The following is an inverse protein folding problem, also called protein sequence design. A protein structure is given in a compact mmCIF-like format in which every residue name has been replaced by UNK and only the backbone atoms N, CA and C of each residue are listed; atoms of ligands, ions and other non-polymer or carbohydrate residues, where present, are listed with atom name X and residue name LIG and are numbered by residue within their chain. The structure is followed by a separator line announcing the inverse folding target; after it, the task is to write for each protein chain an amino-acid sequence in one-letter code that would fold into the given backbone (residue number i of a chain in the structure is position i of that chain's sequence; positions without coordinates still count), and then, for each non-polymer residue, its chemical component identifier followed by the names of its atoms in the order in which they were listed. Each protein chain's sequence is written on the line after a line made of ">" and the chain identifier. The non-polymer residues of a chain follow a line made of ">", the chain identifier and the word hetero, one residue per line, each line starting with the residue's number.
data_IF_386493144645
#
_entry.id   IF_386493144645
#
_cell.length_a   1.000
_cell.length_b   1.000
_cell.length_c   1.000
_cell.angle_alpha   90.00
_cell.angle_beta   90.00
_cell.angle_gamma   90.00
#
_symmetry.space_group_name_H-M   'P 1'
#
loop_
_entity.id
_entity.type
_entity.pdbx_description
1 polymer ?
#
# COMPACT_ATOMS: atom_id res chain seq x y z
N UNK A 1 6.63 15.66 -15.39
CA UNK A 1 6.16 14.73 -13.62
C UNK A 1 7.30 15.35 -12.79
N UNK A 2 6.75 15.70 -11.86
CA UNK A 2 7.10 16.60 -10.68
C UNK A 2 8.27 15.99 -9.38
N UNK A 3 8.92 17.10 -9.02
CA UNK A 3 10.07 17.03 -8.30
C UNK A 3 9.71 16.85 -6.60
N UNK A 4 8.29 16.81 -6.74
CA UNK A 4 7.47 16.62 -5.26
C UNK A 4 5.98 15.93 -6.14
N UNK A 5 5.58 15.22 -5.24
CA UNK A 5 4.54 14.37 -5.02
C UNK A 5 3.06 14.67 -4.50
N UNK A 6 2.05 14.65 -4.70
CA UNK A 6 0.82 14.65 -4.46
C UNK A 6 0.23 13.19 -3.60
N UNK A 7 1.04 12.18 -3.74
CA UNK A 7 0.83 11.17 -3.07
C UNK A 7 1.98 11.07 -1.50
N UNK A 8 0.48 11.49 -0.86
CA UNK A 8 0.70 11.60 0.76
C UNK A 8 1.69 10.84 1.86
N UNK A 9 2.36 9.51 1.00
CA UNK A 9 3.48 8.78 1.95
C UNK A 9 4.58 9.14 1.37
N UNK A 10 4.80 9.69 -0.06
CA UNK A 10 5.98 10.24 -0.65
C UNK A 10 6.30 11.30 -0.80
N UNK A 11 7.62 11.64 -1.41
CA UNK A 11 7.95 13.34 -1.73
C UNK A 11 8.60 13.21 -3.66
N UNK A 12 7.97 11.89 -3.70
CA UNK A 12 8.73 12.25 -5.22
C UNK A 12 8.32 10.76 -6.02
N UNK A 13 8.27 10.96 -7.20
CA UNK A 13 8.02 9.79 -8.29
C UNK A 13 8.88 9.65 -9.16
N UNK A 14 9.00 8.05 -9.56
CA UNK A 14 10.22 8.12 -10.64
C UNK A 14 9.84 6.97 -11.63
N UNK A 15 8.98 7.82 -12.44
CA UNK A 15 8.53 6.88 -13.92
C UNK A 15 9.06 6.45 -14.68
N UNK A 16 10.37 5.52 -14.25
CA UNK A 16 10.80 4.58 -15.44
C UNK A 16 9.82 3.79 -16.85
N UNK A 17 8.65 3.12 -15.75
CA UNK A 17 7.93 2.71 -16.03
C UNK A 17 6.31 3.25 -16.02
N UNK A 18 5.57 3.28 -17.32
CA UNK A 18 4.25 3.34 -17.00
C UNK A 18 3.12 2.60 -17.94
N UNK A 19 1.92 2.11 -17.23
CA UNK A 19 1.59 1.40 -17.70
C UNK A 19 1.48 -0.31 -17.20
N UNK A 20 0.60 -0.98 -17.10
CA UNK A 20 -0.21 -2.50 -16.67
C UNK A 20 -1.22 -2.83 -16.96
N UNK A 21 -1.10 -4.40 -17.37
CA UNK A 21 -2.37 -4.56 -17.22
C UNK A 21 -3.19 -5.41 -15.87
N UNK A 22 -4.41 -5.44 -16.12
CA UNK A 22 -5.45 -5.92 -14.83
C UNK A 22 -5.00 -6.80 -14.68
N UNK A 23 -4.77 -7.54 -12.95
CA UNK A 23 -4.49 -9.47 -12.59
C UNK A 23 -5.32 -8.73 -11.63
N UNK A 24 -6.17 -7.90 -10.56
CA UNK A 24 -7.34 -7.93 -9.39
C UNK A 24 -7.94 -7.06 -9.56
N UNK A 25 -9.02 -7.33 -8.86
CA UNK A 25 -10.60 -6.85 -8.54
C UNK A 25 -9.85 -5.24 -8.30
N UNK A 26 -8.87 -4.79 -7.30
CA UNK A 26 -8.36 -3.85 -7.23
C UNK A 26 -7.90 -2.76 -8.51
N UNK A 27 -7.82 -3.28 -9.61
CA UNK A 27 -7.61 -2.95 -10.94
C UNK A 27 -8.97 -2.18 -11.58
N UNK A 28 -9.87 -2.75 -11.21
CA UNK A 28 -11.30 -2.37 -11.80
C UNK A 28 -11.31 -0.91 -11.87
N UNK A 29 -11.24 0.02 -10.64
CA UNK A 29 -11.10 1.03 -11.24
C UNK A 29 -9.75 2.50 -11.32
N UNK A 30 -9.09 1.21 -11.74
CA UNK A 30 -7.52 2.23 -11.67
C UNK A 30 -7.20 3.30 -12.10
N UNK A 31 -6.79 4.46 -11.13
CA UNK A 31 -7.22 6.12 -11.51
C UNK A 31 -5.63 6.03 -12.50
N UNK A 32 -4.36 5.59 -12.26
CA UNK A 32 -3.54 5.41 -13.80
C UNK A 32 -4.01 5.32 -14.83
N UNK A 33 -4.65 3.94 -15.43
CA UNK A 33 -5.40 3.60 -16.57
C UNK A 33 -6.13 4.51 -17.24
N UNK A 34 -7.45 5.44 -16.24
CA UNK A 34 -8.19 6.47 -16.57
C UNK A 34 -7.35 7.45 -16.85
N UNK A 35 -6.11 8.06 -16.26
CA UNK A 35 -5.69 8.84 -16.54
C UNK A 35 -4.39 9.11 -17.86
N UNK A 36 -3.87 7.89 -17.74
CA UNK A 36 -3.20 7.23 -19.19
C UNK A 36 -3.62 7.24 -20.24
N UNK A 37 -4.99 7.17 -20.41
CA UNK A 37 -5.95 6.45 -21.87
C UNK A 37 -6.76 7.97 -21.88
N UNK A 38 -7.19 8.98 -21.03
CA UNK A 38 -7.54 10.39 -21.22
C UNK A 38 -6.56 11.03 -21.75
N UNK A 39 -5.00 11.06 -21.57
CA UNK A 39 -4.09 11.71 -22.36
C UNK A 39 -3.43 10.65 -23.80
N UNK A 40 -3.81 10.05 -23.61
CA UNK A 40 -3.46 9.15 -25.04
C UNK A 40 -2.64 9.37 -26.32
N UNK A 41 -1.42 9.59 -27.01
CA UNK A 41 -0.79 10.18 -27.94
C UNK A 41 0.11 11.37 -27.59
N UNK A 42 -0.20 11.46 -26.32
CA UNK A 42 0.68 12.55 -25.74
C UNK A 42 2.12 12.22 -25.76
N UNK A 43 3.19 13.50 -25.67
CA UNK A 43 4.74 12.78 -24.94
C UNK A 43 5.20 12.19 -23.88
N UNK A 44 3.49 12.54 -23.27
CA UNK A 44 3.86 11.91 -21.30
C UNK A 44 3.30 10.35 -21.65
N UNK A 45 2.50 9.62 -22.43
CA UNK A 45 1.30 8.73 -22.84
C UNK A 45 1.30 8.69 -24.20
N UNK A 46 2.49 8.16 -24.58
CA UNK A 46 2.13 7.73 -26.20
C UNK A 46 1.43 6.56 -26.20
N UNK A 47 1.32 5.87 -25.28
CA UNK A 47 0.80 4.62 -25.92
C UNK A 47 -0.23 4.09 -24.96
N UNK A 48 -0.92 5.19 -24.26
CA UNK A 48 -1.98 4.91 -23.63
C UNK A 48 -1.35 4.50 -21.88
N UNK A 49 -2.20 3.58 -21.64
CA UNK A 49 -1.58 2.87 -20.12
C UNK A 49 -1.17 1.21 -20.92
N UNK A 50 -0.73 1.45 -22.03
CA UNK A 50 0.31 0.14 -22.27
C UNK A 50 1.67 0.43 -22.12
N UNK A 51 2.55 -0.51 -21.15
CA UNK A 51 3.99 -0.64 -21.01
C UNK A 51 4.83 -0.37 -21.71
N UNK A 52 5.05 1.33 -21.20
CA UNK A 52 6.14 1.85 -21.61
C UNK A 52 7.27 2.01 -20.66
N UNK A 53 8.69 1.98 -21.34
CA UNK A 53 9.93 1.78 -20.46
C UNK A 53 10.44 3.23 -20.97
N UNK A 54 11.04 4.02 -19.79
CA UNK A 54 11.77 5.16 -20.21
C UNK A 54 12.99 5.49 -19.96
N UNK A 55 13.95 4.68 -20.74
CA UNK A 55 15.46 4.53 -20.53
C UNK A 55 15.65 6.06 -20.62
N UNK A 56 15.73 6.84 -20.67
CA UNK A 56 16.34 8.77 -20.98
C UNK A 56 15.35 8.99 -19.33
N UNK A 57 14.92 8.23 -18.42
CA UNK A 57 14.82 8.80 -17.13
C UNK A 57 15.12 7.82 -15.82
N UNK A 58 16.24 6.78 -16.67
CA UNK A 58 17.37 6.10 -15.57
C UNK A 58 17.98 6.78 -14.59
N UNK A 59 18.58 7.66 -15.32
CA UNK A 59 19.73 8.60 -14.35
C UNK A 59 19.00 10.00 -13.44
N UNK A 60 17.41 9.79 -13.73
CA UNK A 60 17.19 11.04 -12.72
C UNK A 60 17.23 10.86 -11.24
N UNK A 61 17.40 9.74 -10.30
CA UNK A 61 17.75 9.87 -9.53
C UNK A 61 19.20 10.69 -8.76
N UNK A 62 20.16 10.55 -9.88
CA UNK A 62 21.51 10.51 -9.56
C UNK A 62 21.24 11.92 -9.29
N UNK A 63 20.51 12.99 -9.96
CA UNK A 63 20.73 14.24 -10.48
C UNK A 63 20.31 14.67 -9.16
N UNK A 64 19.13 14.18 -8.02
CA UNK A 64 18.57 14.67 -7.24
C UNK A 64 19.52 14.97 -5.77
N UNK A 65 19.87 16.31 -5.38
CA UNK A 65 20.88 16.76 -4.20
C UNK A 65 20.15 16.73 -2.88
N UNK A 66 18.72 16.82 -2.73
CA UNK A 66 18.10 16.55 -1.16
C UNK A 66 17.65 15.24 -0.97
N UNK A 67 17.85 13.95 0.31
CA UNK A 67 17.42 13.27 0.37
C UNK A 67 15.92 13.21 0.21
N UNK A 68 15.52 11.97 -0.91
CA UNK A 68 13.57 11.75 -0.82
C UNK A 68 13.28 11.05 -0.62
N UNK A 69 11.85 10.31 -0.23
CA UNK A 69 11.08 9.10 -0.39
C UNK A 69 10.88 8.94 -1.88
N UNK A 70 11.29 8.15 -2.51
CA UNK A 70 11.04 8.37 -3.90
C UNK A 70 9.99 6.59 -4.22
N UNK A 71 8.79 7.23 -5.01
CA UNK A 71 7.64 5.92 -5.02
C UNK A 71 8.21 5.48 -6.81
N UNK A 72 8.70 4.34 -7.02
CA UNK A 72 9.01 3.91 -8.57
C UNK A 72 7.78 3.31 -8.96
N UNK A 73 7.89 4.13 -10.62
CA UNK A 73 6.40 3.78 -10.89
C UNK A 73 5.14 3.88 -10.55
N UNK A 74 4.85 4.99 -9.99
CA UNK A 74 3.77 5.03 -9.72
C UNK A 74 2.55 5.42 -10.47
N UNK A 75 2.73 5.11 -11.79
CA UNK A 75 2.23 4.97 -12.80
C UNK A 75 2.02 4.00 -13.45
N UNK A 76 2.59 2.95 -13.12
CA UNK A 76 2.89 1.33 -14.01
C UNK A 76 3.02 0.06 -13.43
N UNK A 77 3.49 -0.85 -13.49
CA UNK A 77 4.05 -2.07 -12.48
C UNK A 77 5.65 -2.49 -12.92
N UNK A 78 6.45 -2.17 -12.49
CA UNK A 78 7.98 -2.18 -12.18
C UNK A 78 7.76 -3.99 -12.84
N UNK A 79 7.17 -4.69 -12.09
CA UNK A 79 7.27 -6.17 -12.41
C UNK A 79 6.34 -6.88 -13.78
N UNK A 80 5.68 -5.63 -14.39
CA UNK A 80 5.48 -6.38 -15.89
C UNK A 80 5.82 -7.22 -16.32
N UNK A 81 5.09 -8.48 -17.17
CA UNK A 81 6.03 -9.51 -18.26
C UNK A 81 6.96 -8.94 -19.15
N UNK A 82 6.18 -7.69 -19.84
CA UNK A 82 6.85 -6.92 -20.43
C UNK A 82 7.89 -6.33 -20.33
N UNK A 83 8.38 -5.56 -19.39
CA UNK A 83 9.52 -5.46 -18.92
C UNK A 83 11.00 -6.31 -18.50
N UNK A 84 11.87 -5.60 -19.40
CA UNK A 84 12.82 -7.22 -19.43
C UNK A 84 13.50 -7.26 -18.08
N UNK A 85 13.94 -8.56 -18.14
CA UNK A 85 14.47 -8.57 -16.46
C UNK A 85 15.82 -7.47 -16.46
N UNK A 86 16.77 -7.72 -17.56
CA UNK A 86 17.94 -6.74 -17.53
C UNK A 86 17.28 -5.03 -17.41
N UNK A 87 16.34 -4.72 -17.74
CA UNK A 87 15.98 -3.65 -17.52
C UNK A 87 15.69 -3.33 -15.84
N UNK A 88 15.13 -4.07 -15.03
CA UNK A 88 14.92 -4.03 -13.98
C UNK A 88 16.30 -3.80 -13.09
N UNK A 89 17.26 -4.39 -13.72
CA UNK A 89 18.63 -5.00 -13.14
C UNK A 89 19.23 -3.28 -12.92
N UNK A 90 18.99 -2.78 -14.48
CA UNK A 90 19.42 -1.03 -14.55
C UNK A 90 18.92 -0.23 -13.54
N UNK A 91 17.56 -0.44 -13.24
CA UNK A 91 16.71 -0.09 -12.09
C UNK A 91 17.43 0.31 -10.62
N UNK A 92 17.17 -1.12 -10.35
CA UNK A 92 18.09 -1.57 -9.15
C UNK A 92 19.63 -0.82 -8.99
N UNK A 93 20.57 -0.80 -10.46
CA UNK A 93 21.96 -0.43 -10.02
C UNK A 93 21.94 1.52 -9.80
N UNK A 94 20.59 1.63 -10.08
CA UNK A 94 20.41 2.76 -10.22
C UNK A 94 19.85 3.63 -8.75
N UNK A 95 19.53 2.84 -8.05
CA UNK A 95 18.71 2.78 -6.43
C UNK A 95 20.13 2.63 -5.75
N UNK A 96 20.79 1.72 -6.06
CA UNK A 96 22.47 1.37 -5.50
C UNK A 96 22.98 2.50 -5.24
N UNK A 97 23.06 3.07 -6.78
CA UNK A 97 24.17 4.28 -6.79
C UNK A 97 23.42 5.67 -6.30
N UNK A 98 21.98 5.28 -5.91
CA UNK A 98 21.35 6.46 -4.72
C UNK A 98 20.96 6.41 -4.03
N UNK A 99 21.89 6.08 -3.10
CA UNK A 99 22.05 5.82 -1.52
C UNK A 99 21.52 6.86 -0.42
N UNK A 100 21.66 8.11 -0.78
CA UNK A 100 20.69 9.35 -0.49
C UNK A 100 19.31 9.25 -0.54
N UNK A 101 18.83 9.00 -1.44
CA UNK A 101 17.49 8.63 -1.20
C UNK A 101 16.52 7.09 -0.98
N UNK A 102 15.61 7.54 -0.48
CA UNK A 102 15.07 6.08 -0.08
C UNK A 102 13.89 5.44 -1.21
N UNK A 103 13.54 4.35 -1.86
CA UNK A 103 12.94 4.62 -2.71
C UNK A 103 11.87 2.97 -2.49
N UNK A 104 10.60 3.36 -3.06
CA UNK A 104 8.93 2.65 -2.40
C UNK A 104 8.85 1.81 -3.80
N UNK A 105 9.14 0.33 -3.78
CA UNK A 105 8.88 0.12 -4.96
C UNK A 105 7.69 -0.91 -4.59
N UNK A 106 6.20 -0.74 -5.43
CA UNK A 106 4.87 -1.15 -5.16
C UNK A 106 4.60 -2.22 -6.53
N UNK A 107 4.14 -3.31 -5.94
CA UNK A 107 3.66 -4.07 -7.32
C UNK A 107 2.40 -5.33 -6.81
N UNK A 108 1.85 -5.42 -7.76
CA UNK A 108 0.73 -6.94 -7.57
C UNK A 108 1.15 -8.18 -8.04
N UNK A 109 2.08 -7.79 -8.68
CA UNK A 109 2.99 -9.08 -9.41
C UNK A 109 4.07 -9.77 -8.54
N UNK A 110 3.82 -10.02 -6.86
CA UNK A 110 4.32 -10.35 -6.08
C UNK A 110 5.16 -12.02 -6.55
N UNK A 111 4.39 -12.43 -7.43
CA UNK A 111 5.19 -13.58 -7.93
C UNK A 111 6.46 -13.78 -8.41
N UNK A 112 6.65 -12.76 -9.65
CA UNK A 112 7.50 -12.54 -10.51
C UNK A 112 8.82 -11.85 -9.65
N UNK A 113 8.35 -10.58 -8.50
CA UNK A 113 9.24 -10.03 -7.92
C UNK A 113 10.35 -10.69 -7.40
N UNK A 114 9.22 -11.91 -6.37
CA UNK A 114 9.44 -12.48 -5.66
C UNK A 114 10.91 -13.54 -6.77
N UNK A 115 10.44 -14.36 -7.10
CA UNK A 115 11.53 -15.06 -8.49
C UNK A 115 12.53 -14.66 -8.34
N UNK A 116 12.48 -13.10 -9.40
CA UNK A 116 13.94 -12.11 -9.70
C UNK A 116 14.68 -12.16 -8.92
N UNK A 117 13.99 -11.33 -7.41
CA UNK A 117 15.07 -11.12 -6.26
C UNK A 117 15.64 -11.79 -5.43
N UNK A 118 15.28 -13.32 -5.59
CA UNK A 118 15.90 -14.15 -5.10
C UNK A 118 17.01 -14.86 -6.48
N UNK A 119 16.62 -14.96 -7.18
CA UNK A 119 17.58 -15.39 -8.45
C UNK A 119 19.21 -14.41 -8.54
N UNK A 120 19.93 -15.45 -7.70
CA UNK A 120 21.71 -14.90 -7.80
C UNK A 120 21.84 -13.88 -9.12
N UNK A 121 21.51 -14.39 -10.32
CA UNK A 121 22.11 -14.03 -11.84
C UNK A 121 21.26 -12.22 -11.78
N UNK A 122 20.21 -12.15 -11.07
CA UNK A 122 20.00 -11.27 -11.50
C UNK A 122 20.79 -10.16 -10.88
N UNK A 123 21.09 -10.44 -9.39
CA UNK A 123 22.36 -9.34 -8.52
C UNK A 123 23.52 -9.46 -9.30
N UNK A 124 24.15 -10.08 -10.45
CA UNK A 124 25.01 -10.33 -10.94
C UNK A 124 24.98 -9.39 -12.16
N UNK A 125 23.91 -9.32 -12.94
CA UNK A 125 23.41 -8.00 -13.70
C UNK A 125 23.34 -6.72 -12.74
N UNK A 126 22.89 -7.03 -11.64
CA UNK A 126 22.87 -5.27 -10.90
C UNK A 126 24.11 -4.88 -10.69
N UNK A 127 24.75 -5.70 -10.31
CA UNK A 127 26.54 -5.70 -9.70
C UNK A 127 26.84 -4.90 -11.25
N UNK A 128 27.09 -5.24 -12.34
CA UNK A 128 27.58 -5.28 -13.66
C UNK A 128 27.00 -3.49 -13.92
N UNK A 129 26.00 -3.75 -14.26
CA UNK A 129 25.37 -2.23 -14.14
C UNK A 129 25.74 -0.60 -13.43
N UNK A 130 25.69 -1.56 -11.85
CA UNK A 130 26.08 -0.49 -11.16
C UNK A 130 27.69 -0.35 -11.32
N UNK A 131 28.92 -1.41 -11.37
CA UNK A 131 30.43 -0.46 -11.87
C UNK A 131 30.24 0.18 -12.94
N UNK A 132 29.21 -0.06 -13.90
CA UNK A 132 29.23 0.69 -14.97
C UNK A 132 28.62 2.41 -14.60
N UNK A 133 27.99 2.49 -14.10
CA UNK A 133 27.48 4.05 -12.90
C UNK A 133 28.60 4.51 -12.17
N UNK A 134 29.48 3.07 -11.73
CA UNK A 134 30.42 4.18 -10.82
C UNK A 134 31.50 4.36 -11.24
N UNK A 135 32.13 4.43 -12.80
CA UNK A 135 32.89 4.74 -13.39
C UNK A 135 31.92 6.62 -14.30
N UNK A 136 31.34 6.78 -13.98
CA UNK A 136 30.16 7.90 -15.22
C UNK A 136 30.12 9.05 -13.90
N UNK A 137 29.80 9.00 -12.47
CA UNK A 137 29.41 9.84 -11.56
C UNK A 137 28.28 9.47 -10.87
N UNK A 138 28.71 8.58 -9.71
CA UNK A 138 27.42 7.84 -8.76
C UNK A 138 27.36 8.95 -7.89
N UNK A 139 26.09 8.50 -6.89
CA UNK A 139 25.97 9.22 -6.20
C UNK A 139 26.68 9.68 -4.58
N UNK A 140 26.61 10.56 -4.22
CA UNK A 140 27.66 10.51 -3.48
C UNK A 140 27.26 9.37 -1.81
N UNK A 141 26.24 9.17 -1.77
CA UNK A 141 26.25 8.16 -0.92
C UNK A 141 25.67 6.97 -1.90
N UNK A 142 26.42 5.60 -1.49
CA UNK A 142 25.98 4.50 -2.17
C UNK A 142 25.60 2.79 -1.46
N UNK A 143 25.20 1.86 -1.93
CA UNK A 143 25.36 0.75 -1.79
C UNK A 143 25.56 -0.53 -2.60
N UNK A 144 26.95 -0.66 -3.08
CA UNK A 144 26.79 -1.21 -3.64
C UNK A 144 26.20 -2.96 -3.71
N UNK A 145 26.00 -3.17 -4.51
CA UNK A 145 25.09 -4.95 -4.14
C UNK A 145 25.97 -6.03 -4.03
N UNK A 146 25.40 -6.15 -2.82
CA UNK A 146 25.73 -7.60 -2.29
C UNK A 146 24.66 -8.92 -2.42
N UNK A 147 25.51 -9.42 -3.01
CA UNK A 147 24.98 -10.51 -3.94
C UNK A 147 24.99 -12.04 -3.02
N UNK A 148 25.25 -11.73 -1.41
CA UNK A 148 25.10 -12.70 -0.68
C UNK A 148 23.67 -12.49 0.26
N UNK A 149 23.52 -11.13 0.39
CA UNK A 149 22.22 -10.66 1.18
C UNK A 149 20.42 -10.35 0.05
N UNK A 150 21.03 -9.78 -1.40
CA UNK A 150 20.20 -9.87 -2.25
C UNK A 150 19.12 -8.46 -1.99
N UNK A 151 19.51 -7.95 -1.44
CA UNK A 151 18.98 -6.31 -1.31
C UNK A 151 19.62 -5.41 -0.98
N UNK A 152 19.00 -3.97 -1.14
CA UNK A 152 19.43 -2.84 -1.04
C UNK A 152 18.97 -1.90 0.34
N UNK A 153 19.41 -1.47 1.08
CA UNK A 153 19.10 -1.20 2.36
C UNK A 153 18.51 0.00 2.08
N UNK A 154 18.33 0.96 1.24
CA UNK A 154 17.42 2.15 0.75
C UNK A 154 16.49 1.83 -0.04
N UNK A 155 15.86 0.45 -0.38
CA UNK A 155 14.96 0.40 -0.88
C UNK A 155 13.83 -0.81 -0.18
N UNK A 156 12.84 -0.07 -0.16
CA UNK A 156 11.77 -0.57 0.39
C UNK A 156 10.38 -1.52 -0.67
N UNK A 157 10.23 -2.83 -0.38
CA UNK A 157 9.68 -3.19 -1.13
C UNK A 157 8.15 -3.38 -0.75
N UNK A 158 7.12 -3.46 -1.90
CA UNK A 158 5.75 -3.57 -0.82
C UNK A 158 4.78 -4.31 -2.38
N UNK A 159 3.73 -4.90 -1.49
CA UNK A 159 2.74 -5.44 -2.10
C UNK A 159 1.59 -4.40 -2.38
N UNK A 160 0.47 -4.53 -3.23
CA UNK A 160 -1.11 -4.53 -3.00
C UNK A 160 -1.58 -5.38 -2.50
N UNK A 161 -2.92 -5.15 -1.56
CA UNK A 161 -3.40 -6.38 -1.22
C UNK A 161 -5.19 -5.44 -1.04
N UNK A 162 -5.88 -6.23 -2.14
CA UNK A 162 -7.18 -4.96 -2.23
C UNK A 162 -8.15 -6.63 -1.02
N UNK A 163 -8.06 -7.26 -0.63
CA UNK A 163 -8.88 -8.29 -0.74
C UNK A 163 -7.91 -9.70 0.42
N UNK A 164 -8.62 -9.91 1.38
CA UNK A 164 -7.99 -11.73 2.26
C UNK A 164 -7.38 -12.71 1.27
N UNK A 165 -8.40 -12.63 -0.14
CA UNK A 165 -7.48 -13.68 -0.83
C UNK A 165 -6.25 -13.17 -1.59
N UNK A 166 -6.03 -12.27 -2.06
CA UNK A 166 -4.63 -11.94 -2.19
C UNK A 166 -3.96 -11.50 -1.29
N UNK A 167 -4.22 -11.09 0.21
CA UNK A 167 -3.92 -11.24 1.26
C UNK A 167 -2.86 -12.48 1.40
N UNK A 168 -3.48 -13.15 1.81
CA UNK A 168 -2.99 -14.64 1.63
C UNK A 168 -2.61 -15.37 0.71
N UNK A 169 -1.77 -14.51 -0.55
CA UNK A 169 -0.94 -14.81 -1.36
C UNK A 169 0.46 -14.36 -1.76
N UNK A 170 -0.11 -12.80 -1.42
CA UNK A 170 1.27 -11.35 -1.83
C UNK A 170 1.73 -11.48 -0.56
N UNK A 171 1.00 -11.67 0.63
CA UNK A 171 2.27 -11.41 1.88
C UNK A 171 3.06 -12.41 2.38
N UNK A 172 2.85 -14.03 2.09
CA UNK A 172 3.93 -14.75 2.22
C UNK A 172 5.05 -14.43 0.90
N UNK A 173 4.71 -14.49 -0.19
CA UNK A 173 5.55 -14.47 -1.42
C UNK A 173 6.59 -13.03 -0.78
N UNK A 174 5.95 -12.07 -0.21
CA UNK A 174 6.73 -10.47 0.05
C UNK A 174 7.45 -10.45 1.26
N UNK A 175 7.02 -11.87 2.18
CA UNK A 175 7.95 -12.25 3.24
C UNK A 175 9.20 -13.26 2.61
N UNK A 176 8.99 -14.09 1.81
CA UNK A 176 9.87 -14.82 1.15
C UNK A 176 11.18 -14.08 0.34
N UNK A 177 10.67 -12.89 -0.13
CA UNK A 177 11.35 -12.06 -0.85
C UNK A 177 12.30 -11.24 -0.28
N UNK A 178 13.68 -11.56 -0.41
CA UNK A 178 14.94 -10.17 0.61
C UNK A 178 14.38 -8.92 0.44
N UNK A 179 14.61 -8.43 1.14
CA UNK A 179 14.08 -6.74 1.61
C UNK A 179 14.74 -6.18 2.84
N UNK A 180 15.10 -5.15 3.04
CA UNK A 180 15.19 -4.71 3.94
C UNK A 180 14.00 -3.92 5.02
N UNK A 181 13.30 -3.28 3.77
CA UNK A 181 11.98 -2.90 4.51
C UNK A 181 10.93 -3.62 3.53
N UNK A 182 9.44 -3.90 3.91
CA UNK A 182 8.55 -4.69 3.79
C UNK A 182 7.49 -3.80 4.09
N UNK A 183 6.40 -3.67 3.21
CA UNK A 183 4.83 -2.87 3.09
C UNK A 183 4.06 -3.60 2.45
N UNK A 184 2.89 -2.86 3.06
CA UNK A 184 1.70 -3.07 2.01
C UNK A 184 0.81 -2.20 1.69
N UNK A 185 0.37 -2.04 0.49
CA UNK A 185 -0.81 -1.05 0.00
C UNK A 185 -2.17 -2.22 -0.16
N UNK A 186 -2.87 -1.48 1.04
CA UNK A 186 -4.38 -1.71 0.91
C UNK A 186 -4.73 -1.24 0.19
N UNK A 187 -4.73 -0.54 -0.87
CA UNK A 187 -5.35 0.58 -1.46
C UNK A 187 -5.24 0.59 -2.89
N UNK A 188 -7.60 0.61 -2.97
CA UNK A 188 -8.43 0.05 -2.11
C UNK A 188 -8.27 -1.14 -1.47
N UNK A 189 -8.66 -0.66 -0.46
CA UNK A 189 -8.82 -1.96 0.44
C UNK A 189 -10.82 -2.31 0.12
N UNK A 190 -10.94 -3.58 -0.17
CA UNK A 190 -12.58 -3.54 -0.58
C UNK A 190 -12.79 -5.03 0.27
N UNK A 191 -11.78 -5.15 0.81
CA UNK A 191 -12.91 -6.35 2.21
C UNK A 191 -12.04 -6.17 3.22
N UNK A 192 -12.54 -6.91 4.45
CA UNK A 192 -12.09 -6.99 5.58
C UNK A 192 -10.87 -7.73 5.36
N UNK A 193 -9.61 -7.40 5.92
CA UNK A 193 -8.28 -8.12 5.67
C UNK A 193 -8.07 -8.37 7.08
N UNK A 194 -7.63 -9.50 7.36
CA UNK A 194 -6.71 -10.46 8.67
C UNK A 194 -5.27 -10.39 8.30
N UNK A 195 -4.45 -9.61 8.73
CA UNK A 195 -3.36 -9.83 8.44
C UNK A 195 -2.43 -11.02 9.27
N UNK A 196 -2.79 -11.05 10.76
CA UNK A 196 -2.83 -12.40 11.52
C UNK A 196 -3.05 -13.99 10.73
N UNK A 197 -3.98 -13.88 10.16
CA UNK A 197 -4.65 -15.14 8.77
C UNK A 197 -3.52 -15.00 7.96
N UNK A 198 -2.74 -14.50 7.12
CA UNK A 198 -2.21 -14.21 6.30
C UNK A 198 -0.91 -14.68 6.55
N UNK A 199 -0.12 -13.61 7.73
CA UNK A 199 0.94 -13.92 7.96
C UNK A 199 1.45 -15.53 8.78
N UNK A 200 0.38 -16.34 9.43
CA UNK A 200 -0.14 -17.73 9.51
C UNK A 200 0.47 -18.75 8.71
N UNK A 201 -0.03 -17.90 7.62
CA UNK A 201 0.66 -18.89 6.01
C UNK A 201 1.85 -18.97 5.38
N UNK A 202 2.52 -18.16 6.04
CA UNK A 202 4.41 -18.22 5.82
C UNK A 202 4.87 -19.06 6.97
N UNK A 203 5.71 -19.81 6.87
CA UNK A 203 6.67 -20.49 7.25
C UNK A 203 8.30 -19.76 7.61
N UNK A 204 8.82 -18.74 8.19
CA UNK A 204 9.68 -18.73 8.80
C UNK A 204 10.93 -19.28 8.20
N UNK A 205 12.40 -19.44 7.56
CA UNK A 205 13.22 -20.65 7.32
C UNK A 205 14.33 -20.28 8.65
N UNK A 206 14.22 -21.14 9.24
CA UNK A 206 14.73 -22.03 10.61
C UNK A 206 15.85 -21.23 11.73
N UNK A 207 16.57 -20.05 10.61
CA UNK A 207 18.02 -19.33 10.81
C UNK A 207 17.43 -17.58 10.93
N UNK A 208 16.09 -17.74 10.70
CA UNK A 208 15.36 -16.26 10.31
C UNK A 208 14.89 -15.64 11.77
N UNK A 209 15.93 -14.38 11.80
CA UNK A 209 16.02 -13.60 13.12
C UNK A 209 14.72 -13.51 13.62
N UNK A 210 13.58 -13.20 12.85
CA UNK A 210 12.42 -12.98 13.96
C UNK A 210 11.62 -13.89 14.47
N UNK A 211 11.75 -15.09 14.20
CA UNK A 211 11.79 -16.32 14.68
C UNK A 211 12.30 -16.88 16.02
N UNK A 212 11.62 -16.92 17.01
CA UNK A 212 12.64 -16.98 18.65
C UNK A 212 12.46 -18.74 18.55
N UNK A 213 11.99 -19.31 18.08
CA UNK A 213 11.51 -20.84 17.91
C UNK A 213 10.40 -20.96 18.76
N UNK A 214 9.21 -20.00 18.85
CA UNK A 214 7.85 -20.10 19.47
C UNK A 214 6.76 -19.62 18.64
N UNK A 215 7.67 -18.56 18.48
CA UNK A 215 6.24 -17.27 18.18
C UNK A 215 7.46 -16.24 16.64
N UNK A 216 6.45 -16.13 15.71
CA UNK A 216 6.86 -14.94 15.02
C UNK A 216 7.00 -13.38 15.58
N UNK A 217 7.57 -12.60 15.79
CA UNK A 217 8.11 -11.33 16.07
C UNK A 217 8.34 -10.60 14.79
N UNK A 218 6.61 -9.90 14.43
CA UNK A 218 6.40 -9.81 13.31
C UNK A 218 6.86 -8.40 12.69
N UNK A 219 6.88 -7.56 13.74
CA UNK A 219 7.72 -6.28 13.58
C UNK A 219 8.97 -6.76 12.71
N UNK A 220 9.74 -7.45 12.71
CA UNK A 220 10.84 -7.77 11.99
C UNK A 220 10.93 -8.49 10.47
N UNK A 221 9.26 -8.79 10.12
CA UNK A 221 9.40 -8.82 8.98
C UNK A 221 8.22 -8.60 8.24
N UNK A 222 7.38 -7.59 8.90
CA UNK A 222 6.59 -6.79 8.14
C UNK A 222 6.55 -5.21 8.77
N UNK A 223 6.90 -4.10 8.03
CA UNK A 223 7.35 -2.89 8.51
C UNK A 223 6.38 -2.03 8.59
N UNK A 224 5.32 -2.13 7.52
CA UNK A 224 4.61 -0.96 7.39
C UNK A 224 3.30 -1.22 6.20
N UNK A 225 1.93 -0.80 7.24
CA UNK A 225 0.70 -1.03 6.40
C UNK A 225 -0.12 0.52 6.11
N UNK A 226 -0.14 0.44 5.01
CA UNK A 226 -0.95 1.71 3.80
C UNK A 226 -2.32 1.05 3.83
N UNK A 227 -3.20 2.38 4.42
CA UNK A 227 -4.39 1.84 4.16
C UNK A 227 -5.58 2.58 3.55
N UNK A 228 -6.38 2.63 2.82
CA UNK A 228 -7.07 3.65 2.26
C UNK A 228 -7.80 3.37 0.73
N UNK A 229 -9.40 4.04 1.02
CA UNK A 229 -10.19 3.26 0.20
C UNK A 229 -10.47 4.16 -1.54
N UNK A 230 -11.05 3.28 -2.29
CA UNK A 230 -11.05 3.88 -3.96
C UNK A 230 -11.52 5.14 -4.39
N UNK A 231 -11.19 5.89 -4.98
CA UNK A 231 -10.87 7.32 -5.40
C UNK A 231 -11.56 7.30 -6.89
N UNK A 232 -12.58 8.44 -7.33
CA UNK A 232 -12.73 8.60 -8.28
C UNK A 232 -14.37 8.29 -8.77
N UNK A 233 -15.13 8.06 -10.22
CA UNK A 233 -16.13 8.07 -10.09
C UNK A 233 -16.68 6.88 -10.00
N UNK A 234 -15.76 5.64 -10.24
CA UNK A 234 -16.44 4.25 -10.14
C UNK A 234 -16.01 3.33 -8.52
N UNK A 235 -15.66 4.10 -7.67
CA UNK A 235 -15.11 3.98 -6.15
C UNK A 235 -16.09 3.53 -5.48
N UNK A 236 -15.62 2.50 -4.66
CA UNK A 236 -16.42 1.50 -4.27
C UNK A 236 -16.60 1.82 -2.94
N UNK A 237 -17.06 2.18 -1.50
CA UNK A 237 -16.78 2.20 -0.26
C UNK A 237 -15.87 0.98 0.31
N UNK A 238 -15.78 1.73 1.47
CA UNK A 238 -14.18 0.74 2.25
C UNK A 238 -15.37 1.25 3.88
N UNK A 239 -15.37 -0.28 4.35
CA UNK A 239 -15.68 0.13 5.66
C UNK A 239 -15.14 0.49 6.46
N UNK A 240 -14.91 1.07 7.94
CA UNK A 240 -14.18 1.79 8.61
C UNK A 240 -13.90 0.29 9.36
N UNK A 241 -14.62 -0.34 9.82
CA UNK A 241 -13.58 -1.40 10.43
C UNK A 241 -13.25 -2.60 10.01
N UNK A 242 -13.23 -2.51 8.72
CA UNK A 242 -11.81 -3.33 8.10
C UNK A 242 -10.63 -2.20 8.75
N UNK A 243 -10.46 -0.84 7.92
CA UNK A 243 -9.49 -0.29 8.10
C UNK A 243 -9.45 -0.09 9.98
N UNK A 244 -9.90 -0.18 11.10
CA UNK A 244 -9.84 -0.34 12.51
C UNK A 244 -9.11 -1.81 13.01
N UNK A 245 -9.86 -2.87 12.14
CA UNK A 245 -9.06 -4.34 12.15
C UNK A 245 -7.38 -4.01 11.97
N UNK A 246 -7.29 -3.73 10.58
CA UNK A 246 -5.99 -3.68 10.13
C UNK A 246 -5.09 -2.64 11.20
N UNK A 247 -5.76 -1.47 11.89
CA UNK A 247 -5.07 -0.30 12.57
C UNK A 247 -4.72 -1.33 13.68
N UNK A 248 -5.59 -1.96 14.46
CA UNK A 248 -5.49 -2.38 15.43
C UNK A 248 -4.36 -3.66 15.71
N UNK A 249 -4.70 -4.45 14.54
CA UNK A 249 -3.25 -5.80 14.49
C UNK A 249 -1.91 -4.97 14.03
N UNK A 250 -1.62 -4.50 13.46
CA UNK A 250 -0.20 -3.28 13.11
C UNK A 250 -0.21 -2.42 14.55
N UNK A 251 -0.72 -1.77 15.64
CA UNK A 251 -0.83 -2.00 16.43
C UNK A 251 0.01 -2.96 17.77
N UNK A 252 -0.98 -4.22 17.78
CA UNK A 252 -0.79 -5.46 18.45
C UNK A 252 0.63 -5.97 17.71
N UNK A 253 1.25 -5.93 16.75
CA UNK A 253 2.12 -6.37 16.11
C UNK A 253 3.83 -5.13 15.93
N UNK A 254 2.92 -4.27 16.58
CA UNK A 254 4.03 -3.37 16.21
C UNK A 254 4.47 -2.78 14.53
N UNK A 255 3.76 -3.00 14.02
CA UNK A 255 3.69 -2.41 12.77
C UNK A 255 3.90 -1.14 12.72
N UNK A 256 4.26 -0.37 11.94
CA UNK A 256 4.01 1.01 11.30
C UNK A 256 3.06 1.64 10.60
N UNK A 257 1.47 1.85 10.79
CA UNK A 257 0.19 2.06 10.63
C UNK A 257 0.05 3.62 9.68
N UNK A 258 -0.36 3.59 8.48
CA UNK A 258 -0.63 5.04 7.81
C UNK A 258 -1.76 4.87 7.52
N UNK A 259 -2.89 5.14 7.42
CA UNK A 259 -4.24 5.89 6.80
C UNK A 259 -3.83 6.83 6.32
N UNK A 260 -4.50 6.57 5.12
CA UNK A 260 -4.58 7.38 4.14
C UNK A 260 -5.58 8.01 3.66
N UNK A 261 -6.46 7.28 3.70
CA UNK A 261 -8.29 8.06 3.60
C UNK A 261 -9.28 7.04 3.30
N UNK A 262 -10.61 7.23 3.56
CA UNK A 262 -11.69 6.39 3.16
C UNK A 262 -12.17 6.35 1.55
N UNK A 263 -11.34 7.41 0.42
CA UNK A 263 -11.72 7.19 -0.92
C UNK A 263 -12.79 8.21 -0.89
N UNK A 264 -13.35 8.02 -2.15
CA UNK A 264 -14.91 9.01 -2.19
C UNK A 264 -16.43 9.04 -1.41
N UNK A 265 -16.32 8.10 0.05
CA UNK A 265 -17.11 7.82 0.99
C UNK A 265 -16.35 8.07 2.25
N UNK A 266 -17.38 9.56 2.70
CA UNK A 266 -17.23 9.14 4.48
C UNK A 266 -18.26 7.62 5.20
N UNK A 267 -17.59 7.29 5.42
CA UNK A 267 -18.90 6.28 6.42
C UNK A 267 -19.38 7.30 7.68
N UNK A 268 -20.39 6.73 7.90
CA UNK A 268 -21.26 7.98 9.10
C UNK A 268 -22.65 6.65 9.79
N UNK A 269 -22.48 6.79 11.14
CA UNK A 269 -22.91 5.82 11.64
C UNK A 269 -24.42 6.29 11.65
N UNK A 270 -25.42 5.09 11.57
CA UNK A 270 -26.90 5.37 11.85
C UNK A 270 -27.02 5.00 13.59
N UNK A 271 -28.01 5.86 13.70
CA UNK A 271 -28.54 5.89 15.18
C UNK A 271 -30.26 5.45 15.16
N UNK A 272 -30.98 5.03 16.24
CA UNK A 272 -32.08 4.70 16.62
C UNK A 272 -32.18 6.44 16.28
N UNK A 273 -34.01 6.70 16.03
CA UNK A 273 -34.29 8.02 16.04
C UNK A 273 -36.15 7.77 15.26
N UNK A 274 -36.91 7.79 16.71
CA UNK A 274 -38.15 7.58 16.44
C UNK A 274 -38.79 8.42 15.70
N UNK A 275 -38.68 9.79 15.42
CA UNK A 275 -38.93 10.93 14.90
C UNK A 275 -38.95 10.74 13.24
N UNK A 276 -37.84 9.69 12.76
CA UNK A 276 -37.67 9.34 11.20
C UNK A 276 -38.44 7.92 10.62
N UNK A 277 -38.01 8.42 9.38
CA UNK A 277 -38.80 7.10 8.49
C UNK A 277 -38.23 5.59 9.17
N UNK A 278 -39.18 4.68 9.79
CA UNK A 278 -38.42 3.75 10.19
C UNK A 278 -37.40 3.63 11.67
N UNK A 279 -37.78 4.83 11.68
CA UNK A 279 -36.87 4.81 13.46
C UNK A 279 -35.42 4.61 13.48
N UNK A 280 -34.79 5.40 12.27
CA UNK A 280 -33.70 5.28 12.22
C UNK A 280 -32.99 6.45 11.22
N UNK A 281 -31.92 7.03 11.76
CA UNK A 281 -31.52 8.65 11.27
C UNK A 281 -29.76 8.32 11.16
N UNK A 282 -29.40 9.20 9.82
CA UNK A 282 -27.81 9.29 10.52
C UNK A 282 -28.18 10.94 9.84
N UNK A 283 -26.82 11.59 10.34
CA UNK A 283 -26.68 12.98 9.70
C UNK A 283 -25.69 12.86 8.84
N UNK A 284 -26.23 13.52 7.68
CA UNK A 284 -25.82 14.25 6.19
C UNK A 284 -24.15 14.55 6.06
N UNK A 285 -23.43 14.17 5.64
CA UNK A 285 -22.17 15.16 5.99
C UNK A 285 -22.50 16.80 4.93
N UNK A 286 -23.66 16.43 3.91
CA UNK A 286 -24.13 17.28 3.26
C UNK A 286 -25.07 18.13 3.83
N UNK A 287 -25.43 18.20 5.32
CA UNK A 287 -26.32 18.69 6.09
C UNK A 287 -27.43 17.81 6.43
N UNK A 288 -27.65 18.47 7.65
CA UNK A 288 -29.25 17.55 7.31
C UNK A 288 -28.82 16.34 8.06
N UNK A 289 -30.44 15.47 8.67
CA UNK A 289 -30.58 14.14 9.25
C UNK A 289 -31.19 13.39 8.07
N UNK A 290 -31.02 12.50 8.00
CA UNK A 290 -31.85 11.63 6.89
C UNK A 290 -32.15 9.97 7.00
N UNK A 291 -32.99 9.36 6.73
CA UNK A 291 -33.27 8.18 7.11
C UNK A 291 -32.94 7.40 6.19
N UNK A 292 -31.70 6.06 6.28
CA UNK A 292 -31.41 5.14 5.22
C UNK A 292 -32.15 4.28 4.37
N UNK A 293 -33.38 4.93 3.74
CA UNK A 293 -34.33 4.13 3.09
C UNK A 293 -34.24 4.86 1.68
N UNK A 294 -35.17 4.03 0.82
CA UNK A 294 -35.17 4.25 -0.68
C UNK A 294 -36.85 4.27 -1.20
N UNK A 295 -37.06 4.98 -2.07
CA UNK A 295 -38.18 5.06 -2.79
C UNK A 295 -38.40 3.64 -3.43
N UNK A 296 -39.46 2.89 -4.03
CA UNK A 296 -39.38 1.74 -4.73
C UNK A 296 -40.98 1.83 -5.47
N UNK A 297 -40.95 1.51 -6.62
CA UNK A 297 -42.09 1.40 -7.17
C UNK A 297 -43.24 1.22 -6.35
N UNK A 298 -44.39 1.33 -6.80
CA UNK A 298 -45.57 0.47 -6.39
C UNK A 298 -45.64 -1.23 -7.29
N UNK A 299 -46.01 -2.25 -6.52
CA UNK A 299 -46.20 -3.82 -7.17
C UNK A 299 -46.84 -3.10 -8.51
N UNK A 300 -46.25 -3.51 -9.33
CA UNK A 300 -46.87 -3.34 -10.78
C UNK A 300 -46.45 -2.76 -11.27
N UNK A 301 -46.01 -1.10 -11.02
CA UNK A 301 -45.57 0.31 -11.66
C UNK A 301 -44.12 0.17 -11.94
N UNK A 302 -43.64 0.66 -13.33
CA UNK A 302 -42.47 1.23 -13.70
C UNK A 302 -41.78 2.51 -13.24
N UNK A 303 -43.12 2.96 -12.90
CA UNK A 303 -42.61 4.42 -12.84
C UNK A 303 -43.07 4.83 -10.62
N UNK A 304 -42.42 5.66 -10.23
CA UNK A 304 -42.02 6.47 -8.87
C UNK A 304 -43.50 7.22 -8.36
N UNK A 305 -44.51 6.74 -9.40
CA UNK A 305 -45.83 7.41 -8.79
C UNK A 305 -46.51 5.97 -8.00
N UNK A 306 -46.65 7.11 -6.80
CA UNK A 306 -47.42 6.22 -5.70
C UNK A 306 -46.44 4.91 -5.06
N UNK A 307 -44.93 5.44 -5.20
CA UNK A 307 -43.92 5.01 -4.91
C UNK A 307 -44.20 4.16 -3.54
N UNK A 308 -43.66 3.24 -2.90
CA UNK A 308 -43.44 2.86 -1.36
C UNK A 308 -41.56 3.65 -0.97
N UNK A 309 -41.81 3.03 0.25
CA UNK A 309 -40.43 3.42 0.94
C UNK A 309 -39.78 2.38 1.59
N UNK A 310 -39.17 1.81 1.57
CA UNK A 310 -38.47 0.75 2.63
C UNK A 310 -36.92 1.30 3.16
N UNK A 311 -36.43 0.69 4.30
CA UNK A 311 -35.18 0.54 4.34
C UNK A 311 -34.36 -0.11 3.20
N UNK A 312 -33.39 0.40 3.25
CA UNK A 312 -31.87 0.00 2.73
C UNK A 312 -31.68 -1.20 2.80
N UNK A 313 -30.76 -2.04 2.29
CA UNK A 313 -30.34 -3.60 2.62
C UNK A 313 -28.90 -3.35 2.43
N UNK A 314 -28.15 -4.38 3.53
CA UNK A 314 -26.91 -3.89 3.29
C UNK A 314 -26.25 -4.30 1.91
N UNK A 315 -25.56 -3.33 1.46
CA UNK A 315 -24.56 -3.19 -0.12
C UNK A 315 -25.56 -2.94 -0.91
N UNK A 316 -26.38 -2.00 -0.71
CA UNK A 316 -28.02 -1.70 -1.71
C UNK A 316 -27.11 -0.24 -2.03
N UNK A 317 -27.32 0.10 -2.74
CA UNK A 317 -26.60 1.74 -3.53
C UNK A 317 -27.68 2.41 -3.90
N UNK A 318 -27.65 3.91 -3.53
CA UNK A 318 -28.37 4.76 -4.35
C UNK A 318 -27.77 5.75 -4.69
N UNK A 319 -28.07 6.96 -5.53
CA UNK A 319 -27.35 7.66 -6.35
C UNK A 319 -25.91 8.45 -5.63
N UNK A 320 -25.88 8.80 -4.20
CA UNK A 320 -24.81 8.98 -3.21
C UNK A 320 -24.45 7.95 -2.11
N UNK A 321 -25.14 6.79 -1.72
CA UNK A 321 -25.13 6.26 -0.53
C UNK A 321 -25.08 4.51 -0.90
N UNK A 322 -24.36 4.12 0.25
CA UNK A 322 -24.15 2.83 0.20
C UNK A 322 -24.85 2.27 1.52
N UNK A 323 -25.68 1.36 1.84
CA UNK A 323 -25.66 0.78 3.14
C UNK A 323 -24.63 0.01 3.31
N UNK A 324 -23.64 -0.20 4.62
CA UNK A 324 -22.57 -0.80 4.33
C UNK A 324 -22.89 -2.04 5.50
N UNK A 325 -23.36 -1.50 6.56
CA UNK A 325 -24.27 -2.78 7.40
C UNK A 325 -25.86 -2.19 7.83
N UNK A 326 -25.97 -2.69 9.29
CA UNK A 326 -27.24 -2.35 9.70
C UNK A 326 -27.02 -0.57 10.56
N UNK A 327 -25.75 -0.22 10.84
CA UNK A 327 -25.50 0.60 11.51
C UNK A 327 -24.45 1.70 10.85
N UNK A 328 -24.39 1.11 9.60
CA UNK A 328 -23.08 2.29 9.13
C UNK A 328 -23.85 2.22 7.54
N UNK A 329 -23.67 3.73 7.39
CA UNK A 329 -24.12 3.98 5.75
C UNK A 329 -22.40 4.86 5.38
N UNK A 330 -21.99 4.54 4.05
CA UNK A 330 -21.34 5.41 3.26
C UNK A 330 -21.84 6.01 2.53
N UNK A 331 -21.31 7.52 2.78
CA UNK A 331 -22.01 9.20 1.94
C UNK A 331 -21.10 9.29 1.06
N UNK A 332 -21.45 9.68 -0.29
CA UNK A 332 -20.22 10.09 -1.51
C UNK A 332 -20.28 11.36 -1.02
N UNK A 333 -19.26 11.92 -0.76
CA UNK A 333 -18.54 13.05 -0.05
C UNK A 333 -17.32 14.32 -1.25
N UNK A 334 -16.57 12.73 -1.97
CA UNK A 334 -15.53 13.39 -2.63
C UNK A 334 -14.61 13.03 -1.99
N UNK A 335 -13.08 12.85 -2.94
CA UNK A 335 -12.01 12.14 -1.78
C UNK A 335 -11.57 13.85 -0.93
N UNK A 336 -11.40 14.73 -1.21
CA UNK A 336 -11.22 15.60 0.22
C UNK A 336 -11.61 15.94 0.98
N UNK A 337 -13.29 15.56 1.15
CA UNK A 337 -14.29 15.80 2.15
C UNK A 337 -14.15 14.38 3.00
N UNK A 338 -13.82 13.29 2.43
CA UNK A 338 -14.13 11.90 2.85
C UNK A 338 -12.69 12.10 3.87
N UNK A 339 -11.80 12.65 3.92
CA UNK A 339 -10.28 13.13 4.78
C UNK A 339 -9.60 11.90 4.84
N UNK A 340 -8.86 12.27 6.14
CA UNK A 340 -7.83 11.63 6.36
C UNK A 340 -7.57 10.66 8.02
N UNK A 341 -8.77 11.34 8.44
CA UNK A 341 -8.82 10.70 9.97
C UNK A 341 -9.91 9.44 9.84
N UNK A 342 -8.90 8.98 11.04
CA UNK A 342 -9.80 7.94 11.33
C UNK A 342 -9.90 7.74 12.71
N UNK A 343 -11.44 7.79 13.61
CA UNK A 343 -11.28 7.58 14.94
C UNK A 343 -10.75 9.03 15.67
N UNK A 344 -10.88 10.09 14.52
CA UNK A 344 -10.87 11.08 15.69
C UNK A 344 -9.16 11.87 15.40
N UNK A 345 -7.95 10.80 14.72
CA UNK A 345 -6.65 11.97 14.87
C UNK A 345 -6.45 10.99 13.14
N UNK A 346 -5.30 11.94 12.64
CA UNK A 346 -4.71 11.04 11.89
C UNK A 346 -3.66 9.86 12.33
N UNK A 347 -2.73 9.05 11.07
CA UNK A 347 -2.79 8.01 11.51
C UNK A 347 -1.06 8.15 10.20
N UNK A 348 -0.51 8.99 10.27
CA UNK A 348 0.97 9.32 9.65
C UNK A 348 1.98 8.16 9.70
N UNK A 349 2.44 7.05 10.78
CA UNK A 349 3.35 6.11 10.81
C UNK A 349 3.95 5.89 9.43
N UNK A 350 5.75 5.46 9.72
CA UNK A 350 6.16 5.47 9.21
C UNK A 350 7.43 4.10 9.45
N UNK A 351 7.78 3.14 8.71
CA UNK A 351 8.63 2.27 9.25
C UNK A 351 9.65 3.17 9.74
N UNK A 352 10.73 2.50 10.92
CA UNK A 352 12.27 3.13 11.38
C UNK A 352 13.12 2.47 10.26
N UNK A 353 14.03 3.76 9.73
CA UNK A 353 15.34 3.74 9.15
C UNK A 353 15.82 2.56 9.62
N UNK A 354 16.05 1.01 8.71
CA UNK A 354 17.14 0.06 9.27
C UNK A 354 18.28 0.97 9.27
N UNK A 355 18.62 1.16 10.25
CA UNK A 355 19.85 1.29 11.28
C UNK A 355 21.11 0.07 10.82
N UNK A 356 22.25 0.76 9.97
CA UNK A 356 23.22 0.32 9.97
C UNK A 356 23.63 -0.72 10.78
N UNK A 357 23.22 -1.29 12.40
CA UNK A 357 23.79 -2.11 13.35
C UNK A 357 23.89 -3.44 12.63
N UNK A 358 22.56 -4.03 11.38
CA UNK A 358 23.01 -5.53 10.96
C UNK A 358 24.12 -5.93 10.50
N UNK A 359 24.77 -4.58 10.05
CA UNK A 359 26.22 -5.15 9.39
C UNK A 359 27.48 -5.92 10.07
N UNK A 360 27.43 -5.53 11.66
CA UNK A 360 27.90 -6.34 12.77
C UNK A 360 27.21 -7.50 12.81
N UNK A 361 27.82 -8.66 12.70
CA UNK A 361 26.98 -10.35 13.23
C UNK A 361 27.16 -10.17 14.84
N UNK A 362 25.47 -9.84 15.42
CA UNK A 362 25.28 -10.08 16.61
C UNK A 362 25.51 -10.85 17.31
N UNK A 363 26.34 -11.47 18.01
CA UNK A 363 26.52 -12.64 19.43
C UNK A 363 25.60 -11.22 19.99
N UNK A 364 24.78 -11.84 20.69
CA UNK A 364 23.70 -11.00 21.44
C UNK A 364 25.10 -11.05 22.57
N UNK A 365 24.84 -9.63 23.89
CA UNK A 365 25.40 -9.85 24.84
C UNK A 365 24.65 -10.63 25.85
N UNK A 366 24.91 -11.76 26.34
CA UNK A 366 24.61 -12.21 27.63
C UNK A 366 24.81 -11.37 28.89
N UNK A 367 23.03 -11.03 29.20
CA UNK A 367 22.48 -10.23 30.32
C UNK A 367 22.75 -11.07 31.82
N UNK A 368 24.21 -10.92 32.07
CA UNK A 368 24.40 -11.40 33.58
C UNK A 368 23.17 -10.88 34.60
N UNK A 369 23.22 -12.22 35.21
CA UNK A 369 21.92 -11.80 36.21
C UNK A 369 22.76 -10.73 37.29
N UNK A 370 21.65 -9.76 37.94
CA UNK A 370 21.62 -9.10 38.38
C UNK A 370 21.78 -9.64 40.23
N UNK A 371 23.03 -9.90 41.14
CA UNK A 371 22.85 -10.28 42.22
C UNK A 371 22.56 -8.87 43.29
N UNK A 372 21.02 -9.88 43.79
CA UNK A 372 20.16 -8.41 44.95
C UNK A 372 21.40 -8.48 46.17
N UNK A 373 22.03 -7.29 46.33
CA UNK A 373 22.57 -6.87 47.83
C UNK A 373 21.71 -6.92 48.78
N UNK A 374 21.72 -7.83 49.87
CA UNK A 374 20.76 -7.48 51.19
C UNK A 374 21.37 -6.33 51.51
N UNK A 375 20.67 -5.54 51.87
CA UNK A 375 21.07 -4.31 53.04
C UNK A 375 21.04 -4.86 54.73
N UNK A 376 21.67 -5.44 55.62
CA UNK A 376 21.83 -5.19 57.19
C UNK A 376 22.28 -4.05 57.29
N UNK A 377 21.20 -3.06 58.14
CA UNK A 377 21.33 -2.17 59.46
C UNK A 377 19.73 -1.72 59.78
#
# INVERSE_FOLDING_TARGET
>A
MGARSKIEWTTSTWPVVTGCTPISDGCTNCYAARHANRFAGTKAWPNGFDVTLWPDRLDQPLRWRAPRKVFVCSTGDLFHAEVPDDYIARVWAVMASSGAHTFQVLTKRHARMRALLNNPSFWEDVNSHWLDLAGTGPGRKQYPPDLRRRFLPNVWLGVSVESQYWADRRIPALLDTPAAIRYLSLEPLLELVKLSAALRKWTPPEEHPAWDGTRLNVREVLHWVIVGGESGPGARPMHPDWARSLRDECLTGEIAFFFKQFGEYLPVPIADDEEFAFGRAYDSPAGGRRSPAVRIPAPGSSTLRGAQMRLLEPGERTTNTVLLDRDTIAVRVGKQRAGRVLDGRTWDQYPDAVTETVTRGGTSPVREPVTVQEESR
#
